data_IF_788479513783
#
_entry.id   IF_788479513783
#
_cell.length_a   1.000
_cell.length_b   1.000
_cell.length_c   1.000
_cell.angle_alpha   90.00
_cell.angle_beta   90.00
_cell.angle_gamma   90.00
#
_symmetry.space_group_name_H-M   'P 1'
#
loop_
_entity.id
_entity.type
_entity.pdbx_description
1 polymer ?
#
# COMPACT_ATOMS: atom_id res chain seq x y z
N UNK A 1 -13.45 -14.32 17.18
CA UNK A 1 -13.50 -13.40 15.95
C UNK A 1 -13.85 -13.87 14.66
N UNK A 2 -15.13 -13.50 14.64
CA UNK A 2 -15.96 -13.65 13.75
C UNK A 2 -15.35 -13.37 12.54
N UNK A 3 -14.87 -14.39 11.43
CA UNK A 3 -14.25 -13.89 10.23
C UNK A 3 -15.63 -13.84 9.16
N UNK A 4 -16.25 -12.84 9.06
CA UNK A 4 -17.31 -12.49 7.61
C UNK A 4 -17.33 -13.73 6.74
N UNK A 5 -18.30 -14.25 6.51
CA UNK A 5 -17.97 -15.56 4.88
C UNK A 5 -17.77 -14.93 4.10
N UNK A 6 -16.40 -15.46 2.91
CA UNK A 6 -15.15 -14.80 2.29
C UNK A 6 -16.00 -14.30 1.23
N UNK A 7 -15.81 -12.90 0.74
CA UNK A 7 -15.65 -11.33 0.20
C UNK A 7 -15.54 -12.39 -1.39
N UNK A 8 -16.21 -11.65 -2.35
CA UNK A 8 -15.37 -11.97 -3.86
C UNK A 8 -14.20 -11.41 -3.89
N UNK A 9 -13.06 -12.51 -4.22
CA UNK A 9 -11.80 -12.08 -4.41
C UNK A 9 -11.78 -11.33 -6.14
N UNK A 10 -10.87 -9.86 -5.53
CA UNK A 10 -10.69 -8.72 -6.76
C UNK A 10 -9.18 -8.64 -6.66
N UNK A 11 -8.99 -8.09 -7.71
CA UNK A 11 -7.75 -7.08 -7.97
C UNK A 11 -7.78 -5.93 -8.55
N UNK A 12 -8.06 -4.69 -7.65
CA UNK A 12 -7.82 -3.35 -7.98
C UNK A 12 -7.41 -2.74 -8.77
N UNK A 13 -6.86 -1.68 -9.84
CA UNK A 13 -5.70 -1.60 -10.00
C UNK A 13 -6.10 0.74 -9.64
N UNK A 14 -5.32 0.72 -9.29
CA UNK A 14 -4.82 2.23 -8.99
C UNK A 14 -4.31 3.04 -9.86
N UNK A 15 -4.84 4.31 -10.24
CA UNK A 15 -3.99 4.79 -11.33
C UNK A 15 -3.06 5.43 -10.73
N UNK A 16 -1.44 5.58 -11.75
CA UNK A 16 -0.29 6.00 -11.36
C UNK A 16 -0.63 7.59 -10.69
N UNK A 17 0.07 7.86 -9.44
CA UNK A 17 -0.38 9.15 -9.13
C UNK A 17 0.73 10.16 -10.14
N UNK A 18 0.68 11.30 -10.21
CA UNK A 18 1.07 12.46 -10.71
C UNK A 18 3.26 11.92 -10.15
N UNK A 19 3.89 12.43 -10.63
CA UNK A 19 5.10 12.21 -10.03
C UNK A 19 5.28 13.26 -8.57
N UNK A 20 6.37 12.64 -7.67
CA UNK A 20 6.03 12.86 -6.16
C UNK A 20 5.20 12.89 -6.00
N UNK A 21 4.00 12.22 -5.84
CA UNK A 21 2.88 12.15 -4.95
C UNK A 21 2.97 10.60 -4.51
N UNK A 22 2.03 10.17 -3.28
CA UNK A 22 1.13 8.82 -3.03
C UNK A 22 0.36 8.74 -4.00
N UNK A 23 0.13 7.42 -3.97
CA UNK A 23 -1.49 6.64 -4.01
C UNK A 23 -2.25 6.52 -3.39
N UNK A 24 -3.96 6.72 -3.46
CA UNK A 24 -4.50 6.66 -2.64
C UNK A 24 -5.84 5.95 -2.91
N UNK A 25 -6.69 4.99 -2.10
CA UNK A 25 -7.62 4.38 -2.69
C UNK A 25 -8.63 4.46 -1.60
N UNK A 26 -9.83 4.57 -1.71
CA UNK A 26 -11.14 4.76 -1.34
C UNK A 26 -12.16 3.47 -1.50
N UNK A 27 -12.77 3.03 -0.91
CA UNK A 27 -13.53 1.73 -1.28
C UNK A 27 -14.51 2.81 -1.42
N UNK A 28 -15.72 2.05 -2.49
CA UNK A 28 -17.06 2.87 -2.76
C UNK A 28 -17.85 2.80 -1.62
N UNK A 29 -19.11 3.72 -1.23
CA UNK A 29 -20.12 3.67 -0.55
C UNK A 29 -21.26 1.80 -0.97
N UNK A 30 -21.33 1.65 0.36
CA UNK A 30 -22.18 -0.27 -0.04
C UNK A 30 -21.23 -1.12 0.04
N UNK A 31 -19.87 -0.92 -0.09
CA UNK A 31 -18.64 -1.92 -0.06
C UNK A 31 -18.04 -1.96 1.19
N UNK A 32 -17.36 -3.16 1.97
CA UNK A 32 -16.30 -3.51 1.87
C UNK A 32 -15.24 -3.99 1.91
N UNK A 33 -14.06 -4.03 1.81
CA UNK A 33 -13.05 -4.60 1.40
C UNK A 33 -11.65 -4.79 2.51
N UNK A 34 -11.62 -6.10 2.01
CA UNK A 34 -9.95 -6.62 3.02
C UNK A 34 -8.96 -6.75 2.12
N UNK A 35 -7.96 -5.81 3.01
CA UNK A 35 -6.55 -6.09 1.58
C UNK A 35 -6.11 -6.96 2.32
N UNK A 36 -5.37 -8.28 0.92
CA UNK A 36 -4.68 -9.08 1.26
C UNK A 36 -3.18 -9.11 1.11
N UNK A 37 -3.14 -8.17 -0.45
CA UNK A 37 -1.71 -7.90 -1.09
C UNK A 37 -1.66 -6.65 -1.65
N UNK A 38 -0.56 -6.27 -1.38
CA UNK A 38 -0.61 -4.79 -2.33
C UNK A 38 0.58 -4.59 -2.97
N UNK A 39 0.99 -4.21 -4.39
CA UNK A 39 2.06 -4.37 -4.62
C UNK A 39 2.27 -2.73 -5.72
N UNK A 40 3.27 -1.97 -5.34
CA UNK A 40 3.74 -1.11 -6.70
C UNK A 40 4.94 -1.26 -7.07
N UNK A 41 5.25 -0.61 -8.29
CA UNK A 41 6.86 0.06 -8.51
C UNK A 41 7.13 1.05 -7.68
N UNK A 42 8.50 1.57 -7.24
CA UNK A 42 8.78 2.82 -7.07
C UNK A 42 10.22 3.10 -7.45
N UNK A 43 9.92 3.85 -8.48
CA UNK A 43 11.35 4.54 -9.03
C UNK A 43 11.83 5.68 -8.30
N UNK A 44 12.83 6.16 -8.05
CA UNK A 44 13.45 6.66 -6.95
C UNK A 44 14.19 8.03 -8.22
N UNK A 45 14.52 9.45 -7.76
CA UNK A 45 15.19 9.85 -8.94
C UNK A 45 16.70 9.65 -7.90
N UNK A 46 17.43 10.68 -8.92
CA UNK A 46 19.37 10.40 -8.01
C UNK A 46 19.32 11.22 -7.39
N UNK A 47 18.47 12.13 -6.61
CA UNK A 47 18.93 13.05 -5.24
C UNK A 47 19.25 12.18 -4.13
N UNK A 48 20.34 12.55 -3.40
CA UNK A 48 20.75 11.70 -2.23
C UNK A 48 20.09 11.08 -1.11
N UNK A 49 18.89 11.19 -1.17
CA UNK A 49 18.22 10.66 -0.01
C UNK A 49 17.65 9.38 -0.17
N UNK A 50 17.39 8.95 1.12
CA UNK A 50 17.01 7.51 0.99
C UNK A 50 15.41 7.56 1.20
N UNK A 51 14.66 6.45 0.40
CA UNK A 51 13.11 6.52 1.04
C UNK A 51 12.79 4.88 1.59
N UNK A 52 11.52 5.70 2.02
CA UNK A 52 10.77 4.52 2.84
C UNK A 52 9.64 4.29 2.76
N UNK A 53 8.82 3.41 1.91
CA UNK A 53 7.33 3.29 1.97
C UNK A 53 7.00 2.81 2.75
N UNK A 54 5.96 2.93 3.62
CA UNK A 54 4.74 2.57 4.63
C UNK A 54 3.59 2.70 3.99
N UNK A 55 2.46 2.02 4.40
CA UNK A 55 0.98 2.08 4.32
C UNK A 55 0.30 2.92 4.95
N UNK A 56 -0.40 3.41 5.33
CA UNK A 56 -0.99 4.52 6.02
C UNK A 56 -2.76 4.46 5.58
N UNK A 57 -3.13 4.65 6.93
CA UNK A 57 -4.87 4.37 6.96
C UNK A 57 -5.69 5.72 7.68
N UNK A 58 -6.01 6.03 6.87
CA UNK A 58 -6.77 7.37 7.09
C UNK A 58 -8.34 7.22 7.58
N UNK A 59 -9.07 8.24 8.22
CA UNK A 59 -10.05 8.64 8.27
C UNK A 59 -10.24 9.54 8.62
N UNK A 60 -11.56 10.33 7.78
CA UNK A 60 -11.77 11.96 7.89
C UNK A 60 -10.76 13.00 8.05
N UNK A 61 -9.77 12.88 6.98
CA UNK A 61 -8.43 13.52 6.88
C UNK A 61 -7.23 13.12 7.91
N UNK A 62 -7.62 12.11 9.05
CA UNK A 62 -6.78 11.89 10.12
C UNK A 62 -5.85 10.83 9.76
N UNK A 63 -4.78 10.59 10.32
CA UNK A 63 -4.14 9.27 9.93
C UNK A 63 -3.80 8.43 11.04
N UNK A 64 -5.27 6.91 10.52
CA UNK A 64 -5.63 6.29 11.92
C UNK A 64 -4.39 5.20 12.04
N UNK A 65 -3.99 4.28 11.08
CA UNK A 65 -2.64 4.10 11.31
C UNK A 65 -1.78 4.13 10.72
N UNK A 66 -0.54 3.79 10.89
CA UNK A 66 0.99 3.60 9.94
C UNK A 66 1.37 1.34 10.16
N UNK A 67 1.29 1.48 9.07
CA UNK A 67 2.34 0.15 8.23
C UNK A 67 3.85 0.54 7.95
N UNK A 68 4.36 0.34 9.25
CA UNK A 68 5.94 0.60 8.65
C UNK A 68 6.62 -0.47 8.24
N UNK A 69 7.88 -0.77 7.56
CA UNK A 69 8.28 -1.33 6.79
C UNK A 69 10.19 -1.17 7.76
N UNK A 70 11.18 -1.56 7.82
CA UNK A 70 12.02 -1.40 8.36
C UNK A 70 13.27 -1.51 6.85
N UNK A 71 12.63 -1.72 5.53
CA UNK A 71 13.69 -1.37 4.46
C UNK A 71 13.58 -0.07 4.06
N UNK A 72 14.80 0.21 3.19
CA UNK A 72 14.85 1.28 2.94
C UNK A 72 15.47 1.59 1.27
N UNK A 73 14.81 2.30 0.08
CA UNK A 73 15.40 2.11 -0.53
C UNK A 73 16.07 3.00 -1.19
N UNK A 74 17.51 3.15 -0.96
CA UNK A 74 17.90 4.14 -1.81
C UNK A 74 18.20 4.66 -3.35
N UNK A 75 18.87 6.37 -3.57
CA UNK A 75 17.86 6.55 -4.48
C UNK A 75 18.13 5.92 -5.83
N UNK A 76 18.18 6.77 -7.12
CA UNK A 76 18.33 6.12 -8.33
C UNK A 76 18.37 4.49 -8.52
N UNK A 77 16.88 4.12 -7.47
CA UNK A 77 16.75 2.99 -7.78
C UNK A 77 15.11 2.55 -8.62
N UNK A 78 15.01 1.80 -9.22
CA UNK A 78 13.47 1.42 -9.70
C UNK A 78 13.17 -0.68 -8.11
N UNK A 79 12.15 -0.54 -7.38
CA UNK A 79 12.06 -1.68 -6.60
C UNK A 79 10.59 -1.78 -6.71
N UNK A 80 10.38 -2.82 -6.84
CA UNK A 80 8.31 -3.65 -6.82
C UNK A 80 8.81 -3.60 -5.45
N UNK A 81 7.63 -3.19 -4.32
CA UNK A 81 7.47 -3.32 -3.27
C UNK A 81 5.92 -4.43 -3.74
N UNK A 82 5.91 -4.97 -2.47
CA UNK A 82 4.83 -5.92 -1.78
C UNK A 82 4.63 -5.81 -0.67
N UNK A 83 3.33 -5.53 -0.27
CA UNK A 83 2.61 -5.76 1.10
C UNK A 83 2.06 -6.70 0.90
N UNK A 84 1.98 -7.87 1.53
CA UNK A 84 1.25 -9.04 2.07
C UNK A 84 1.11 -9.14 3.40
N UNK A 85 0.04 -10.00 3.80
CA UNK A 85 -1.24 -10.48 4.95
C UNK A 85 -0.67 -11.12 5.41
N UNK A 86 -0.20 -11.30 6.67
CA UNK A 86 0.53 -12.90 7.51
C UNK A 86 1.93 -12.77 7.32
N UNK A 87 2.89 -12.10 6.33
CA UNK A 87 4.23 -11.65 6.73
C UNK A 87 4.77 -11.11 7.68
N UNK A 88 6.16 -11.07 8.41
CA UNK A 88 6.67 -10.49 9.49
C UNK A 88 7.08 -9.28 8.81
N UNK A 89 6.79 -7.81 9.86
CA UNK A 89 7.07 -6.63 9.10
C UNK A 89 8.62 -6.16 8.54
N UNK A 90 9.60 -7.47 8.83
CA UNK A 90 11.41 -7.46 8.88
C UNK A 90 10.79 -7.69 6.87
N UNK A 91 10.88 -7.26 6.13
CA UNK A 91 11.01 -6.94 4.82
C UNK A 91 11.77 -7.91 4.34
N UNK A 92 11.55 -8.85 3.43
CA UNK A 92 12.23 -9.68 2.89
C UNK A 92 12.98 -9.32 1.46
N UNK A 93 14.32 -9.06 0.97
CA UNK A 93 14.77 -7.84 0.28
C UNK A 93 15.44 -9.52 -1.26
N UNK A 94 14.60 -9.46 -1.97
CA UNK A 94 14.87 -10.68 -3.61
C UNK A 94 15.24 -10.30 -4.85
N UNK A 95 16.27 -9.15 -5.21
CA UNK A 95 16.63 -8.69 -6.51
C UNK A 95 16.00 -7.66 -6.41
N UNK A 96 14.93 -7.32 -7.20
CA UNK A 96 14.64 -5.93 -7.39
C UNK A 96 13.42 -5.88 -6.26
N UNK A 97 12.81 -6.88 -5.82
CA UNK A 97 11.71 -7.33 -5.07
C UNK A 97 11.71 -7.05 -3.52
N UNK A 98 11.23 -6.09 -2.93
CA UNK A 98 11.17 -5.92 -1.23
C UNK A 98 9.80 -6.16 -1.16
N UNK A 99 9.76 -7.54 -0.25
CA UNK A 99 8.49 -7.61 0.28
C UNK A 99 8.31 -7.49 2.00
N UNK A 100 7.21 -6.90 2.23
CA UNK A 100 6.91 -6.39 3.44
C UNK A 100 5.48 -7.17 4.34
N UNK A 101 5.49 -7.31 5.61
CA UNK A 101 4.00 -7.96 6.36
C UNK A 101 3.15 -6.70 6.20
N UNK A 102 1.86 -7.05 6.06
CA UNK A 102 0.73 -6.77 6.90
C UNK A 102 0.39 -7.17 8.23
N UNK A 103 0.65 -6.31 9.03
CA UNK A 103 0.62 -6.81 10.41
C UNK A 103 -0.79 -7.47 10.94
N UNK A 104 -1.73 -6.88 10.34
CA UNK A 104 -2.83 -6.99 10.91
C UNK A 104 -3.88 -7.16 9.69
N UNK A 105 -5.72 -7.79 9.70
CA UNK A 105 -6.42 -7.63 8.81
C UNK A 105 -6.81 -6.39 8.69
N UNK A 106 -6.92 -5.55 7.37
CA UNK A 106 -6.93 -3.90 7.20
C UNK A 106 -8.16 -4.22 6.32
N UNK A 107 -9.50 -3.82 6.77
CA UNK A 107 -11.09 -4.06 6.31
C UNK A 107 -11.31 -2.90 6.02
N UNK A 108 -11.33 -2.26 5.04
CA UNK A 108 -11.47 -0.81 4.53
C UNK A 108 -12.90 -0.66 4.21
N UNK A 109 -13.31 0.44 5.14
CA UNK A 109 -14.98 1.12 5.00
C UNK A 109 -15.26 1.88 4.26
N UNK A 110 -16.17 2.68 3.87
CA UNK A 110 -16.46 3.82 3.37
C UNK A 110 -16.05 4.67 4.06
N UNK A 111 -15.39 5.67 3.52
CA UNK A 111 -15.15 6.56 4.29
C UNK A 111 -13.22 6.26 4.53
N UNK A 112 -13.13 5.65 4.47
CA UNK A 112 -11.63 5.19 4.86
C UNK A 112 -10.50 5.64 3.69
N UNK A 113 -9.85 5.88 3.62
CA UNK A 113 -8.38 6.02 2.62
C UNK A 113 -7.25 5.31 3.09
N UNK A 114 -6.75 4.62 2.15
CA UNK A 114 -5.92 3.35 2.21
C UNK A 114 -4.76 4.23 1.41
N UNK A 115 -3.39 4.85 1.97
CA UNK A 115 -2.45 5.20 0.74
C UNK A 115 -1.20 4.64 0.80
N UNK A 116 -0.31 4.98 0.43
CA UNK A 116 1.20 5.27 0.15
C UNK A 116 1.19 6.10 1.06
N UNK A 117 2.31 5.75 1.60
CA UNK A 117 3.08 7.13 2.30
C UNK A 117 4.81 6.59 2.25
N UNK A 118 5.69 7.58 1.51
CA UNK A 118 6.83 7.57 1.42
C UNK A 118 8.10 8.68 2.18
N UNK A 119 8.34 7.99 3.13
CA UNK A 119 9.38 9.01 4.10
C UNK A 119 10.55 9.51 2.89
N UNK A 120 10.80 10.92 2.85
CA UNK A 120 11.76 11.14 1.96
C UNK A 120 11.00 11.12 0.52
N UNK A 121 10.14 11.02 0.61
CA UNK A 121 9.14 11.20 -1.04
C UNK A 121 10.14 12.34 -2.32
N UNK A 122 10.32 12.52 -3.39
CA UNK A 122 10.96 13.29 -3.68
C UNK A 122 10.16 13.89 -5.24
N UNK A 123 10.27 14.68 -5.40
CA UNK A 123 9.61 15.49 -6.63
C UNK A 123 9.83 14.72 -7.64
N UNK A 124 11.17 13.73 -8.37
CA UNK A 124 11.04 13.57 -9.22
C UNK A 124 10.51 11.71 -9.11
N UNK A 125 10.02 11.24 -7.96
CA UNK A 125 9.99 10.18 -7.35
C UNK A 125 8.65 9.38 -8.16
N UNK A 126 8.44 8.39 -9.33
CA UNK A 126 7.36 8.29 -9.52
C UNK A 126 7.07 6.50 -8.99
N UNK A 127 5.21 6.63 -8.69
CA UNK A 127 4.88 5.19 -8.49
C UNK A 127 4.11 4.67 -9.36
N UNK A 128 4.75 3.27 -9.88
CA UNK A 128 3.79 2.40 -10.85
C UNK A 128 3.12 1.38 -10.55
N UNK A 129 2.19 0.88 -11.55
CA UNK A 129 1.62 -0.42 -11.68
C UNK A 129 0.85 -0.94 -10.13
N UNK A 130 0.81 -0.12 -9.80
CA UNK A 130 0.03 -0.09 -7.97
C UNK A 130 -1.77 -1.16 -8.26
N UNK A 131 -1.68 -1.94 -7.21
CA UNK A 131 -2.63 -2.72 -7.38
C UNK A 131 -3.19 -3.65 -5.85
N UNK A 132 -4.14 -3.18 -5.74
CA UNK A 132 -4.35 -3.88 -4.20
C UNK A 132 -5.18 -5.50 -4.64
N UNK A 133 -5.15 -6.43 -3.92
CA UNK A 133 -5.67 -7.63 -4.26
C UNK A 133 -6.31 -7.53 -2.70
N UNK A 134 -7.75 -8.28 -2.58
CA UNK A 134 -8.55 -8.63 -1.65
C UNK A 134 -9.78 -9.30 -1.74
N UNK A 135 -10.50 -9.28 -0.48
CA UNK A 135 -11.93 -9.45 -0.51
C UNK A 135 -12.83 -8.38 -0.66
N UNK A 136 -13.66 -8.90 -1.23
CA UNK A 136 -14.95 -7.27 -1.40
C UNK A 136 -16.11 -7.82 -0.78
N UNK A 137 -16.87 -7.58 -0.25
CA UNK A 137 -18.63 -7.52 0.20
C UNK A 137 -19.10 -6.39 -0.22
N UNK A 138 -20.44 -7.07 -0.73
CA UNK A 138 -21.69 -5.76 -1.02
C UNK A 138 -21.81 -5.76 0.15
N UNK A 139 -22.72 -4.46 0.95
CA UNK A 139 -23.55 -4.06 1.68
C UNK A 139 -24.92 -4.40 1.19
N UNK A 140 -25.90 -4.23 2.10
CA UNK A 140 -27.65 -4.40 1.98
C UNK A 140 -27.99 -2.49 2.24
#
# INVERSE_FOLDING_TARGET
MFQPPHGNFERLIVPNPAIGANWEYSVPTGCLFQIHHITFQLSTDATVSNRQPFMALNYAGSRMSAFANTQVQAASQARVWIFTLGLPTSAQAIGTVLICGLPTIIMLRPDWVFASAIYNLQAGDQLTAISITGERWVLP
#
